data_IF_039588626387
#
_entry.id   IF_039588626387
#
_cell.length_a   1.000
_cell.length_b   1.000
_cell.length_c   1.000
_cell.angle_alpha   90.00
_cell.angle_beta   90.00
_cell.angle_gamma   90.00
#
_symmetry.space_group_name_H-M   'P 1'
#
loop_
_entity.id
_entity.type
_entity.pdbx_description
1 polymer ?
#
# COMPACT_ATOMS: atom_id res chain seq x y z
N UNK A 1 -15.47 -30.98 -7.06
CA UNK A 1 -15.32 -30.02 -8.40
C UNK A 1 -14.74 -28.95 -7.45
N UNK A 2 -12.61 -28.97 -7.85
CA UNK A 2 -11.88 -27.90 -7.26
C UNK A 2 -12.71 -26.84 -7.52
N UNK A 3 -13.37 -25.61 -6.65
CA UNK A 3 -13.32 -24.53 -7.40
C UNK A 3 -11.76 -24.11 -7.23
N UNK A 4 -11.27 -23.11 -8.66
CA UNK A 4 -10.28 -22.98 -8.72
C UNK A 4 -10.22 -21.37 -7.17
N UNK A 5 -9.59 -21.96 -6.46
CA UNK A 5 -9.35 -20.84 -5.75
C UNK A 5 -8.66 -19.73 -6.48
N UNK A 6 -9.29 -18.69 -5.89
CA UNK A 6 -8.86 -17.37 -6.60
C UNK A 6 -7.62 -16.90 -6.43
N UNK A 7 -6.84 -16.74 -7.71
CA UNK A 7 -5.26 -15.79 -7.98
C UNK A 7 -5.66 -14.92 -8.91
N UNK A 8 -5.01 -13.71 -8.38
CA UNK A 8 -5.29 -12.21 -9.13
C UNK A 8 -4.25 -12.62 -10.00
N UNK A 9 -4.81 -11.46 -11.14
CA UNK A 9 -3.88 -11.42 -12.44
C UNK A 9 -2.95 -10.27 -11.80
N UNK A 10 -1.49 -10.74 -12.53
CA UNK A 10 -0.76 -9.79 -12.37
C UNK A 10 -1.11 -8.27 -12.96
N UNK A 11 -1.68 -8.35 -13.79
CA UNK A 11 -2.35 -6.88 -14.45
C UNK A 11 -3.71 -6.49 -13.45
N UNK A 12 -4.44 -7.07 -12.99
CA UNK A 12 -5.61 -6.86 -11.77
C UNK A 12 -4.36 -6.50 -10.33
N UNK A 13 -3.41 -6.90 -10.02
CA UNK A 13 -2.69 -6.12 -8.97
C UNK A 13 -1.51 -5.14 -9.04
N UNK A 14 -1.19 -4.97 -10.55
CA UNK A 14 -0.45 -3.76 -11.06
C UNK A 14 -1.21 -2.87 -10.65
N UNK A 15 -2.68 -2.86 -11.28
CA UNK A 15 -4.05 -1.58 -11.22
C UNK A 15 -3.84 -1.29 -9.91
N UNK A 16 -4.12 -2.30 -9.08
CA UNK A 16 -4.36 -1.91 -7.07
C UNK A 16 -3.14 -1.16 -6.87
N UNK A 17 -2.36 -1.51 -7.26
CA UNK A 17 -1.11 -1.06 -6.49
C UNK A 17 -1.22 1.03 -7.34
N UNK A 18 -1.27 1.15 -8.91
CA UNK A 18 -1.29 2.31 -9.00
C UNK A 18 -2.82 3.20 -8.65
N UNK A 19 -3.57 2.57 -8.11
CA UNK A 19 -4.84 3.25 -7.67
C UNK A 19 -4.79 3.33 -6.20
N UNK A 20 -3.56 2.99 -5.60
CA UNK A 20 -3.43 3.02 -4.37
C UNK A 20 -1.92 4.36 -4.14
N UNK A 21 -0.86 4.04 -5.11
CA UNK A 21 -0.55 5.37 -5.37
C UNK A 21 -1.15 6.43 -5.61
N UNK A 22 -1.93 6.73 -7.03
CA UNK A 22 -2.28 7.48 -7.11
C UNK A 22 -3.73 8.26 -6.25
N UNK A 23 -4.15 7.67 -5.34
CA UNK A 23 -5.26 7.92 -4.12
C UNK A 23 -4.10 8.74 -3.40
N UNK A 24 -2.98 7.75 -2.85
CA UNK A 24 -1.94 8.62 -2.14
C UNK A 24 -0.94 9.70 -2.38
N UNK A 25 -0.68 10.07 -3.49
CA UNK A 25 -0.15 11.38 -3.96
C UNK A 25 -0.69 12.18 -3.34
N UNK A 26 -2.55 12.62 -3.79
CA UNK A 26 -2.68 13.87 -3.31
C UNK A 26 -3.19 14.46 -1.95
N UNK A 27 -2.79 13.28 -0.88
CA UNK A 27 -3.08 13.23 0.33
C UNK A 27 -1.50 13.77 1.06
N UNK A 28 0.15 13.18 0.16
CA UNK A 28 0.99 13.40 0.35
C UNK A 28 1.54 15.10 -0.12
N UNK A 29 0.94 15.19 -1.09
CA UNK A 29 0.84 16.93 -1.45
C UNK A 29 0.60 17.79 -0.99
N UNK A 30 -0.71 17.39 -0.18
CA UNK A 30 -1.71 18.29 0.67
C UNK A 30 -0.97 18.32 2.25
N UNK A 31 -0.22 17.03 2.76
CA UNK A 31 0.28 17.08 4.16
C UNK A 31 1.96 17.65 4.36
N UNK A 32 2.66 17.34 3.52
CA UNK A 32 3.51 17.50 3.25
C UNK A 32 4.26 18.37 2.97
N UNK A 33 3.70 19.34 1.70
CA UNK A 33 3.77 20.53 1.14
C UNK A 33 4.27 20.28 -0.60
N UNK A 34 4.64 21.34 -1.19
CA UNK A 34 5.14 21.24 -2.66
C UNK A 34 7.03 21.52 -2.34
N UNK A 35 7.22 21.95 -0.97
CA UNK A 35 9.00 22.40 -0.91
C UNK A 35 9.38 20.95 -0.71
N UNK A 36 8.74 19.74 -0.32
CA UNK A 36 9.16 18.07 0.11
C UNK A 36 8.82 17.62 -1.01
N UNK A 37 8.99 17.63 -2.28
CA UNK A 37 8.45 17.18 -3.76
C UNK A 37 9.46 15.59 -3.59
N UNK A 38 10.33 15.40 -2.57
CA UNK A 38 10.85 14.03 -3.16
C UNK A 38 10.50 13.34 -2.04
N UNK A 39 9.68 14.22 -0.72
CA UNK A 39 9.15 13.02 -0.24
C UNK A 39 8.07 12.30 -0.34
N UNK A 40 7.16 14.04 -1.19
CA UNK A 40 6.20 13.18 -1.73
C UNK A 40 5.91 11.87 -2.35
N UNK A 41 6.83 11.87 -3.56
CA UNK A 41 6.92 11.01 -4.58
C UNK A 41 7.69 9.81 -4.19
N UNK A 42 8.55 10.31 -2.70
CA UNK A 42 9.07 8.62 -2.41
C UNK A 42 7.73 7.73 -1.77
N UNK A 43 6.97 8.54 -0.87
CA UNK A 43 5.92 8.17 -0.13
C UNK A 43 5.00 7.32 -1.37
N UNK A 44 4.68 7.98 -2.53
CA UNK A 44 3.70 7.64 -3.84
C UNK A 44 4.13 6.78 -3.91
N UNK A 45 5.58 6.51 -4.38
CA UNK A 45 6.28 5.30 -5.78
C UNK A 45 6.28 4.18 -4.01
N UNK A 46 6.68 4.20 -2.79
CA UNK A 46 6.98 3.44 -1.71
C UNK A 46 5.51 2.56 -1.53
N UNK A 47 4.37 3.80 -1.45
CA UNK A 47 3.05 2.89 -1.66
C UNK A 47 2.66 1.91 -1.90
N UNK A 48 2.67 2.33 -3.46
CA UNK A 48 2.27 1.81 -4.44
C UNK A 48 3.41 0.23 -4.87
N UNK A 49 4.85 0.36 -4.67
CA UNK A 49 5.45 -0.56 -4.90
C UNK A 49 5.27 -1.45 -3.82
N UNK A 50 5.02 -1.07 -2.48
CA UNK A 50 4.98 -1.77 -1.14
C UNK A 50 3.87 -3.04 -1.79
N UNK A 51 2.45 -2.39 -2.36
CA UNK A 51 1.01 -2.90 -2.42
C UNK A 51 1.47 -3.96 -3.51
N UNK A 52 2.10 -3.52 -4.55
CA UNK A 52 2.68 -4.46 -5.77
C UNK A 52 3.79 -5.66 -5.57
N UNK A 53 4.70 -5.30 -4.29
CA UNK A 53 5.42 -6.68 -3.74
C UNK A 53 4.80 -7.41 -3.15
N UNK A 54 4.06 -7.00 -2.38
CA UNK A 54 3.22 -7.86 -1.27
C UNK A 54 2.13 -8.60 -1.94
N UNK A 55 1.48 -7.95 -3.08
CA UNK A 55 0.44 -8.82 -3.54
C UNK A 55 0.93 -9.94 -4.53
N UNK A 56 1.66 -9.23 -5.50
CA UNK A 56 2.47 -10.49 -6.58
C UNK A 56 3.58 -11.30 -5.45
N UNK A 57 3.63 -11.35 -4.46
CA UNK A 57 4.40 -12.54 -3.43
C UNK A 57 3.51 -12.81 -2.68
N UNK A 58 2.50 -12.85 -2.31
CA UNK A 58 1.22 -13.04 -1.80
C UNK A 58 0.32 -13.95 -2.35
N UNK A 59 0.18 -13.75 -3.82
CA UNK A 59 -0.58 -14.34 -4.21
C UNK A 59 -1.00 -16.01 -4.58
N UNK A 60 -1.82 -16.30 -3.40
CA UNK A 60 -1.84 -17.42 -3.06
C UNK A 60 -3.37 -18.03 -2.29
N UNK A 61 -4.08 -19.12 -3.06
CA UNK A 61 -5.52 -19.66 -2.84
C UNK A 61 -5.57 -19.47 -1.51
N UNK A 62 -4.87 -19.80 -0.28
CA UNK A 62 -5.38 -20.33 0.85
C UNK A 62 -4.67 -18.72 1.91
N UNK A 63 -4.40 -17.30 1.10
CA UNK A 63 -4.03 -16.67 1.37
C UNK A 63 -5.28 -15.67 0.94
N UNK A 64 -6.49 -15.70 -0.12
CA UNK A 64 -6.39 -15.20 -0.63
C UNK A 64 -8.30 -15.37 -0.30
N UNK A 65 -8.50 -16.61 0.05
CA UNK A 65 -9.74 -17.39 0.49
C UNK A 65 -9.64 -18.04 1.73
N UNK A 66 -9.09 -17.27 2.83
CA UNK A 66 -8.87 -17.96 4.24
C UNK A 66 -9.79 -17.94 5.43
N UNK A 67 -11.20 -18.03 4.89
CA UNK A 67 -12.09 -18.06 5.56
C UNK A 67 -12.37 -16.89 6.23
N UNK A 68 -12.05 -15.80 6.04
CA UNK A 68 -12.24 -14.01 6.93
C UNK A 68 -13.32 -13.63 6.28
N UNK A 69 -14.28 -13.25 6.87
CA UNK A 69 -15.56 -12.59 6.51
C UNK A 69 -15.51 -11.35 5.92
N UNK A 70 -15.26 -11.25 4.70
CA UNK A 70 -15.32 -9.58 3.72
C UNK A 70 -14.01 -8.77 4.34
N UNK A 71 -12.73 -10.07 4.34
CA UNK A 71 -11.33 -9.36 4.19
C UNK A 71 -11.01 -10.55 4.11
N UNK A 72 -9.55 -10.45 3.67
CA UNK A 72 -8.44 -11.15 4.05
C UNK A 72 -6.90 -11.19 4.59
N UNK A 73 -6.54 -12.19 5.40
CA UNK A 73 -5.08 -11.88 5.84
C UNK A 73 -4.06 -11.04 5.05
N UNK A 74 -4.21 -11.88 3.76
CA UNK A 74 -3.40 -10.48 2.24
C UNK A 74 -3.97 -9.62 3.03
N UNK A 75 -4.75 -8.80 2.62
CA UNK A 75 -5.19 -7.54 3.18
C UNK A 75 -4.73 -6.64 4.39
N UNK A 76 -4.93 -6.99 5.16
CA UNK A 76 -4.43 -6.78 6.84
C UNK A 76 -2.91 -6.65 6.37
N UNK A 77 -1.77 -7.62 5.75
CA UNK A 77 -0.40 -7.20 5.70
C UNK A 77 -0.40 -6.69 4.90
N UNK A 78 -0.87 -6.16 3.51
CA UNK A 78 -0.43 -5.52 2.66
C UNK A 78 -0.05 -4.12 3.12
N UNK A 79 -0.99 -3.54 4.00
CA UNK A 79 -0.36 -1.81 4.88
C UNK A 79 0.51 -1.96 5.86
N UNK A 80 0.96 -3.41 6.52
CA UNK A 80 1.68 -3.20 6.74
C UNK A 80 3.10 -3.68 6.22
N UNK A 81 3.24 -3.57 5.25
CA UNK A 81 3.98 -3.47 4.12
C UNK A 81 4.48 -2.08 3.78
N UNK A 82 3.65 -1.89 3.54
CA UNK A 82 3.58 -0.17 3.42
C UNK A 82 4.35 0.75 4.93
N UNK A 83 4.01 0.14 5.52
CA UNK A 83 3.74 1.08 6.68
C UNK A 83 5.74 0.48 7.74
N UNK A 84 6.31 -0.75 7.36
CA UNK A 84 7.11 -0.76 7.40
C UNK A 84 8.83 -0.16 6.21
N UNK A 85 8.40 -0.18 5.02
CA UNK A 85 8.99 0.36 3.75
C UNK A 85 9.12 1.90 3.87
N UNK A 86 8.00 2.72 4.38
CA UNK A 86 7.55 3.81 4.07
C UNK A 86 8.85 4.32 5.84
N UNK A 87 8.73 3.55 6.79
CA UNK A 87 9.44 3.90 7.96
C UNK A 87 11.22 3.45 7.67
N UNK A 88 11.09 2.73 6.74
CA UNK A 88 12.54 2.51 6.32
C UNK A 88 13.26 3.77 5.48
N UNK A 89 11.98 4.28 4.66
CA UNK A 89 12.63 5.01 3.19
C UNK A 89 12.71 6.35 4.68
N UNK A 90 12.14 6.80 5.55
CA UNK A 90 12.51 7.63 6.69
C UNK A 90 13.39 7.95 7.30
N UNK A 91 14.02 6.67 7.78
CA UNK A 91 15.69 5.93 8.05
C UNK A 91 16.50 6.61 7.52
N UNK A 92 16.12 5.79 6.14
CA UNK A 92 17.47 6.63 5.28
C UNK A 92 17.23 7.84 4.65
N UNK A 93 15.98 8.81 4.54
CA UNK A 93 15.92 9.86 4.69
C UNK A 93 15.32 10.97 5.47
N UNK A 94 15.92 11.13 6.69
CA UNK A 94 15.15 12.15 7.67
C UNK A 94 14.14 13.18 7.05
N UNK A 95 12.46 12.97 7.15
CA UNK A 95 11.82 14.16 6.80
C UNK A 95 12.43 15.14 7.77
N UNK A 96 12.00 16.70 6.94
CA UNK A 96 12.21 17.96 7.57
C UNK A 96 11.30 17.77 8.62
N UNK A 97 9.87 17.86 9.14
CA UNK A 97 9.40 17.66 9.60
C UNK A 97 8.70 16.38 10.00
N UNK A 98 8.78 15.93 10.59
CA UNK A 98 8.58 14.56 11.25
C UNK A 98 6.93 13.64 11.52
N UNK A 99 6.24 15.23 12.37
CA UNK A 99 4.73 15.32 12.56
C UNK A 99 4.20 14.73 11.31
N UNK A 100 4.22 15.86 10.32
CA UNK A 100 3.52 15.67 9.00
C UNK A 100 3.88 14.48 7.99
N UNK A 101 5.42 13.68 8.48
CA UNK A 101 5.64 13.15 7.32
C UNK A 101 4.56 11.31 8.18
N UNK A 102 4.97 11.24 9.74
CA UNK A 102 4.22 10.30 10.38
C UNK A 102 2.19 10.14 9.41
N UNK A 103 1.80 11.60 9.80
CA UNK A 103 0.67 11.50 9.45
C UNK A 103 0.47 11.34 7.80
N UNK A 104 1.45 11.88 7.00
CA UNK A 104 1.19 11.55 5.75
C UNK A 104 1.24 9.82 5.68
N UNK A 105 2.07 9.07 6.06
CA UNK A 105 2.39 7.82 6.20
C UNK A 105 1.46 6.84 6.58
N UNK A 106 0.33 7.55 8.41
CA UNK A 106 -0.20 6.99 8.77
C UNK A 106 -1.76 7.02 7.36
N UNK A 107 -1.91 8.15 6.67
CA UNK A 107 -2.57 7.89 5.29
C UNK A 107 -2.45 7.01 4.47
N UNK A 108 -1.22 6.75 4.39
CA UNK A 108 -1.05 5.79 3.19
C UNK A 108 -1.23 4.54 3.53
N UNK A 109 -1.39 3.92 4.88
CA UNK A 109 -1.10 2.72 5.65
C UNK A 109 -3.11 2.74 5.17
N UNK A 110 -3.72 3.81 5.87
CA UNK A 110 -4.86 3.27 5.72
C UNK A 110 -5.49 3.47 4.03
N UNK A 111 -4.92 4.25 3.05
CA UNK A 111 -5.44 4.51 2.10
C UNK A 111 -4.67 2.71 1.26
N UNK A 112 -3.83 2.14 1.32
CA UNK A 112 -3.48 0.99 1.20
C UNK A 112 -4.32 -0.54 1.97
N UNK A 113 -4.67 -0.02 3.08
CA UNK A 113 -5.98 -1.23 3.25
C UNK A 113 -7.23 -0.89 2.60
N UNK A 114 -7.89 0.32 2.34
CA UNK A 114 -8.87 0.73 1.95
C UNK A 114 -8.88 -0.33 0.31
N UNK A 115 -7.97 0.57 -0.25
CA UNK A 115 -8.15 -0.19 -1.56
C UNK A 115 -7.64 -1.65 -1.78
N UNK A 116 -6.71 -2.34 -0.67
CA UNK A 116 -6.47 -3.39 -0.90
C UNK A 116 -7.65 -4.24 -0.98
N UNK A 117 -8.43 -4.17 0.02
CA UNK A 117 -10.32 -4.80 0.63
C UNK A 117 -10.96 -4.23 -0.69
N UNK A 118 -11.36 -3.90 -1.05
CA UNK A 118 -11.86 -3.07 -2.15
C UNK A 118 -11.50 -3.69 -3.67
N UNK A 119 -10.41 -3.68 -4.04
CA UNK A 119 -10.05 -4.04 -5.38
C UNK A 119 -10.19 -5.60 -5.06
N UNK A 120 -9.89 -6.21 -4.37
CA UNK A 120 -8.41 -7.66 -4.20
C UNK A 120 -8.95 -8.39 -3.41
#
# INVERSE_FOLDING_TARGET
MSATDPVFSHAHILFTAVVTAAITAPFAVWRLGRAEWIDTVGVTIVTGAATWLWRTSANLPQLNTDGLPGFSANDWLAPVLTYVLLSLYAALRPPRDLHRYNQTRAIAVLVSLAVNVITI
#
